data_IF_688068009703
#
_entry.id   IF_688068009703
#
_cell.length_a   1.000
_cell.length_b   1.000
_cell.length_c   1.000
_cell.angle_alpha   90.00
_cell.angle_beta   90.00
_cell.angle_gamma   90.00
#
_symmetry.space_group_name_H-M   'P 1'
#
loop_
_entity.id
_entity.type
_entity.pdbx_description
1 polymer ?
#
# COMPACT_ATOMS: atom_id res chain seq x y z
N UNK A 1 37.74 -24.64 25.64
CA UNK A 1 36.40 -24.91 25.05
C UNK A 1 36.06 -24.12 23.69
N UNK A 2 36.44 -25.12 22.36
CA UNK A 2 36.52 -24.37 21.60
C UNK A 2 35.19 -24.39 20.59
N UNK A 3 34.53 -22.99 20.38
CA UNK A 3 33.44 -22.60 19.81
C UNK A 3 33.45 -22.91 18.01
N UNK A 4 32.37 -23.64 17.90
CA UNK A 4 32.16 -24.63 16.08
C UNK A 4 31.08 -23.55 15.93
N UNK A 5 32.20 -22.94 15.01
CA UNK A 5 31.63 -21.67 13.57
C UNK A 5 30.66 -22.21 12.72
N UNK A 6 29.98 -22.42 12.20
CA UNK A 6 29.30 -23.31 11.32
C UNK A 6 28.73 -22.18 10.02
N UNK A 7 29.65 -21.72 9.31
CA UNK A 7 29.46 -21.34 8.56
C UNK A 7 28.33 -21.77 7.04
N UNK A 8 27.65 -20.98 7.00
CA UNK A 8 26.05 -21.32 5.95
C UNK A 8 26.23 -20.90 4.13
N UNK A 9 26.50 -21.58 3.42
CA UNK A 9 26.54 -21.28 1.89
C UNK A 9 25.54 -20.33 1.09
N UNK A 10 26.27 -19.11 0.67
CA UNK A 10 25.31 -18.28 -0.10
C UNK A 10 24.59 -19.03 -1.28
N UNK A 11 23.40 -18.83 -1.34
CA UNK A 11 22.74 -19.26 -2.73
C UNK A 11 22.56 -18.65 -3.97
N UNK A 12 23.14 -18.99 -5.15
CA UNK A 12 22.60 -17.83 -6.26
C UNK A 12 21.78 -18.12 -6.63
N UNK A 13 20.69 -16.81 -7.06
CA UNK A 13 19.17 -16.47 -7.40
C UNK A 13 19.81 -17.41 -9.52
N UNK A 14 18.34 -17.15 -9.01
CA UNK A 14 17.77 -17.68 -10.61
C UNK A 14 18.15 -16.49 -11.86
N UNK A 15 18.47 -16.72 -13.16
CA UNK A 15 18.51 -15.85 -14.18
C UNK A 15 17.43 -15.75 -14.76
N UNK A 16 16.72 -15.01 -14.62
CA UNK A 16 15.44 -14.69 -15.61
C UNK A 16 15.73 -13.97 -17.13
N UNK A 17 15.16 -14.98 -18.37
CA UNK A 17 15.27 -14.83 -19.58
C UNK A 17 14.72 -13.96 -20.13
N UNK A 18 15.30 -12.76 -20.72
CA UNK A 18 14.84 -11.31 -21.76
C UNK A 18 14.61 -12.13 -22.96
N UNK A 19 13.32 -11.92 -22.70
CA UNK A 19 12.53 -12.20 -24.38
C UNK A 19 12.55 -10.89 -24.75
N UNK A 20 13.18 -10.77 -26.32
CA UNK A 20 13.22 -10.24 -27.56
C UNK A 20 12.22 -10.17 -28.57
N UNK A 21 11.36 -9.18 -28.76
CA UNK A 21 10.11 -8.93 -29.55
C UNK A 21 10.86 -8.38 -30.70
N UNK A 22 11.33 -8.87 -31.74
CA UNK A 22 11.54 -8.18 -33.26
C UNK A 22 10.34 -8.51 -34.04
N UNK A 23 9.65 -7.46 -34.02
CA UNK A 23 8.53 -7.13 -35.62
C UNK A 23 8.94 -5.93 -35.90
N UNK A 24 9.73 -6.12 -37.23
CA UNK A 24 9.83 -5.15 -38.57
C UNK A 24 8.15 -5.69 -39.11
N UNK A 25 7.95 -4.37 -39.41
CA UNK A 25 6.41 -4.18 -40.24
C UNK A 25 6.31 -2.79 -40.70
N UNK A 26 6.75 -2.81 -41.98
CA UNK A 26 6.90 -1.61 -42.69
C UNK A 26 5.75 -1.17 -44.01
N UNK A 27 4.81 -0.28 -43.84
CA UNK A 27 4.20 -0.03 -45.33
C UNK A 27 2.88 -0.45 -45.26
N UNK A 28 2.08 0.18 -46.35
CA UNK A 28 1.78 1.75 -46.81
C UNK A 28 0.95 2.68 -46.37
N UNK A 29 1.19 3.84 -46.66
CA UNK A 29 0.08 4.88 -46.64
C UNK A 29 -0.89 5.06 -47.69
N UNK A 30 -1.63 5.12 -47.61
CA UNK A 30 -3.88 5.59 -48.28
C UNK A 30 -4.24 6.92 -47.71
N UNK A 31 -5.02 7.28 -48.61
CA UNK A 31 -5.09 9.24 -48.69
C UNK A 31 -6.32 9.04 -48.06
N UNK A 32 -5.89 10.53 -47.32
CA UNK A 32 -7.34 11.84 -47.22
C UNK A 32 -8.39 11.47 -47.74
N UNK A 33 -9.04 11.40 -46.53
CA UNK A 33 -10.84 11.58 -47.16
C UNK A 33 -10.98 12.55 -45.58
N UNK A 34 -11.82 13.77 -45.93
CA UNK A 34 -12.38 14.80 -45.69
C UNK A 34 -12.98 14.31 -44.24
N UNK A 35 -13.37 15.84 -43.36
CA UNK A 35 -14.06 16.02 -41.78
C UNK A 35 -15.46 15.73 -41.92
N UNK A 36 -16.38 15.21 -41.53
CA UNK A 36 -17.73 14.99 -41.32
C UNK A 36 -17.56 14.83 -39.74
N UNK A 37 -17.43 16.09 -38.56
CA UNK A 37 -18.44 16.80 -38.03
C UNK A 37 -20.17 16.16 -37.95
N UNK A 38 -20.31 16.53 -36.81
CA UNK A 38 -21.52 16.11 -36.21
C UNK A 38 -21.67 14.95 -35.44
N UNK A 39 -22.42 14.29 -34.55
CA UNK A 39 -23.35 15.15 -33.46
C UNK A 39 -23.62 14.04 -32.30
N UNK A 40 -23.06 14.08 -30.68
CA UNK A 40 -24.42 14.29 -29.66
C UNK A 40 -24.67 12.44 -28.97
N UNK A 41 -25.54 12.79 -27.73
CA UNK A 41 -25.92 11.92 -26.87
C UNK A 41 -25.37 11.04 -26.56
N UNK A 42 -24.44 10.90 -25.24
CA UNK A 42 -25.17 10.01 -24.10
C UNK A 42 -24.54 10.49 -22.47
N UNK A 43 -25.32 11.49 -22.07
CA UNK A 43 -26.26 11.13 -20.91
C UNK A 43 -25.98 10.35 -20.25
N UNK A 44 -25.62 11.12 -18.55
CA UNK A 44 -25.89 10.03 -16.84
C UNK A 44 -25.81 8.68 -17.10
N UNK A 45 -24.89 8.44 -16.57
CA UNK A 45 -25.08 7.14 -15.40
C UNK A 45 -24.43 7.99 -14.28
N UNK A 46 -24.89 8.14 -13.47
CA UNK A 46 -24.82 8.80 -11.97
C UNK A 46 -25.35 7.55 -11.34
N UNK A 47 -24.61 6.21 -11.42
CA UNK A 47 -24.77 5.41 -10.85
C UNK A 47 -24.66 5.74 -9.37
N UNK A 48 -26.00 6.30 -9.08
CA UNK A 48 -26.18 5.78 -7.27
C UNK A 48 -26.49 4.70 -7.15
N UNK A 49 -25.30 4.18 -6.66
CA UNK A 49 -25.48 2.74 -5.86
C UNK A 49 -26.06 3.00 -4.64
N UNK A 50 -27.27 2.02 -4.88
CA UNK A 50 -28.13 2.41 -3.29
C UNK A 50 -27.36 1.63 -2.28
N UNK A 51 -27.34 2.42 -1.42
CA UNK A 51 -26.69 2.30 0.10
C UNK A 51 -27.31 1.37 0.76
N UNK A 52 -27.16 -0.40 0.01
CA UNK A 52 -27.73 -1.00 1.47
C UNK A 52 -27.12 -0.81 2.86
N UNK A 53 -28.37 -0.32 3.38
CA UNK A 53 -27.81 -0.44 4.65
C UNK A 53 -28.11 -2.02 5.60
N UNK A 54 -26.90 -2.36 5.25
CA UNK A 54 -26.47 -3.45 6.05
C UNK A 54 -26.80 -3.43 7.83
N UNK A 55 -27.30 -4.13 8.34
CA UNK A 55 -27.52 -3.76 9.65
C UNK A 55 -26.51 -4.41 10.46
N UNK A 56 -25.18 -4.69 9.77
CA UNK A 56 -24.05 -4.92 10.22
C UNK A 56 -23.15 -3.36 10.34
N UNK A 57 -22.26 -2.91 11.13
CA UNK A 57 -22.39 -1.54 11.12
C UNK A 57 -21.08 -1.18 10.10
N UNK A 58 -21.18 -0.48 9.97
CA UNK A 58 -19.97 0.23 8.88
C UNK A 58 -18.27 -0.11 9.21
N UNK A 59 -18.15 -1.03 8.00
CA UNK A 59 -16.42 -1.40 7.64
C UNK A 59 -15.73 -0.98 7.07
N UNK A 60 -14.51 -0.31 7.21
CA UNK A 60 -13.82 0.81 6.90
C UNK A 60 -12.42 -0.31 5.95
N UNK A 61 -12.01 0.01 4.77
CA UNK A 61 -10.80 -0.32 4.56
C UNK A 61 -9.53 0.08 4.90
N UNK A 62 -9.09 -0.88 6.38
CA UNK A 62 -7.62 -0.08 6.85
C UNK A 62 -6.34 -0.30 6.25
N UNK A 63 -5.56 0.89 5.35
CA UNK A 63 -4.56 0.45 4.72
C UNK A 63 -2.83 1.06 5.80
N UNK A 64 -2.51 0.02 6.64
CA UNK A 64 -1.51 0.61 7.32
C UNK A 64 -0.19 0.38 6.22
N UNK A 65 1.11 2.14 6.32
CA UNK A 65 2.14 1.80 5.55
C UNK A 65 3.66 2.27 6.39
N UNK A 66 4.27 1.72 5.63
CA UNK A 66 5.88 2.06 6.15
C UNK A 66 6.93 2.25 5.16
N UNK A 67 7.08 3.31 4.49
CA UNK A 67 8.01 3.58 3.06
C UNK A 67 9.42 4.21 3.98
N UNK A 68 10.47 3.15 3.54
CA UNK A 68 11.66 3.97 3.53
C UNK A 68 12.59 3.15 3.27
N UNK A 69 14.05 3.51 3.66
CA UNK A 69 15.10 1.84 3.38
C UNK A 69 15.25 1.16 4.69
N UNK A 70 16.15 0.08 3.99
CA UNK A 70 16.49 -0.87 5.30
C UNK A 70 15.47 -1.77 6.12
N UNK A 71 15.22 -1.82 7.59
CA UNK A 71 14.31 -2.49 7.99
C UNK A 71 14.39 -1.44 9.58
N UNK A 72 12.91 -1.82 9.93
CA UNK A 72 12.34 -0.89 11.11
C UNK A 72 11.58 -1.85 12.29
N UNK A 73 11.34 -1.79 13.67
CA UNK A 73 10.65 -2.43 13.89
C UNK A 73 8.96 -1.59 13.95
N UNK A 74 8.04 -3.10 13.81
CA UNK A 74 6.35 -2.49 13.15
C UNK A 74 5.80 -2.59 14.25
N UNK A 75 5.33 -2.40 15.12
CA UNK A 75 3.89 -3.07 15.41
C UNK A 75 2.68 -1.95 15.05
N UNK A 76 1.22 -2.93 15.00
CA UNK A 76 0.32 -2.52 14.26
C UNK A 76 -0.79 -2.91 15.46
N UNK A 77 -1.74 -1.99 14.88
CA UNK A 77 -3.37 -2.81 15.89
C UNK A 77 -4.23 -2.01 14.81
N UNK A 78 -5.51 -3.40 14.39
CA UNK A 78 -6.41 -2.71 14.32
C UNK A 78 -7.76 -2.66 15.08
N UNK A 79 -8.58 -1.50 14.70
CA UNK A 79 -10.08 -1.81 15.59
C UNK A 79 -10.76 -3.11 15.90
N UNK A 80 -11.02 -3.62 17.04
CA UNK A 80 -11.80 -4.81 17.24
C UNK A 80 -10.42 -6.08 17.36
N UNK A 81 -8.97 -5.83 16.94
CA UNK A 81 -7.80 -6.65 17.28
C UNK A 81 -6.98 -6.32 18.16
N UNK A 82 -6.33 -7.84 18.37
CA UNK A 82 -5.22 -7.35 19.36
C UNK A 82 -3.50 -6.16 18.59
N UNK A 83 -3.26 -5.53 19.62
CA UNK A 83 -2.09 -4.65 18.91
C UNK A 83 -0.77 -6.24 18.72
N UNK A 84 -0.39 -5.85 17.47
CA UNK A 84 0.97 -7.08 16.98
C UNK A 84 2.18 -6.44 18.10
N UNK A 85 2.72 -7.09 18.47
CA UNK A 85 3.50 -7.53 19.17
C UNK A 85 5.07 -6.66 18.26
N UNK A 86 6.10 -5.97 18.98
CA UNK A 86 6.85 -5.44 17.54
C UNK A 86 7.85 -6.28 17.28
N UNK A 87 7.75 -6.36 15.46
CA UNK A 87 8.42 -7.50 14.41
C UNK A 87 9.55 -6.38 14.06
N UNK A 88 10.79 -6.77 13.55
CA UNK A 88 11.79 -6.52 12.87
C UNK A 88 11.34 -6.73 11.06
N UNK A 89 11.08 -5.78 10.32
CA UNK A 89 10.37 -6.18 9.19
C UNK A 89 11.61 -5.28 8.34
N UNK A 90 11.43 -5.65 6.76
CA UNK A 90 12.12 -5.19 5.70
C UNK A 90 11.49 -3.92 5.23
N UNK A 91 11.70 -2.84 4.89
CA UNK A 91 10.68 -1.96 3.90
C UNK A 91 11.14 -1.76 2.50
N UNK A 92 10.06 -1.54 1.84
CA UNK A 92 8.66 -0.96 2.02
C UNK A 92 7.85 -2.40 2.61
N UNK A 93 6.92 -2.04 4.08
CA UNK A 93 5.87 -2.92 3.99
C UNK A 93 4.72 -2.19 4.41
N UNK A 94 3.63 -2.83 4.42
CA UNK A 94 2.19 -2.63 4.10
C UNK A 94 1.56 -3.52 4.91
N UNK A 95 -0.19 -3.34 5.47
CA UNK A 95 -0.28 -3.84 6.13
C UNK A 95 -2.25 -3.55 5.62
N UNK A 96 -2.95 -4.40 5.65
CA UNK A 96 -4.58 -4.28 5.06
C UNK A 96 -5.23 -5.16 6.28
N UNK A 97 -6.63 -4.53 6.61
CA UNK A 97 -7.45 -5.41 7.49
C UNK A 97 -8.98 -4.35 7.10
N UNK A 98 -10.20 -5.07 7.00
CA UNK A 98 -11.42 -4.66 6.85
C UNK A 98 -11.76 -4.40 8.31
N UNK A 99 -12.20 -3.28 9.02
CA UNK A 99 -12.18 -2.76 10.85
C UNK A 99 -13.37 -1.96 10.76
N UNK A 100 -14.06 -2.26 11.75
CA UNK A 100 -14.88 -1.68 12.33
C UNK A 100 -14.66 -0.45 13.37
N UNK A 101 -15.46 0.34 13.78
CA UNK A 101 -14.92 1.54 14.62
C UNK A 101 -14.59 1.11 15.53
N UNK A 102 -13.05 2.09 16.32
CA UNK A 102 -12.48 2.03 16.98
C UNK A 102 -11.37 3.07 16.62
N UNK A 103 -9.86 2.39 17.54
CA UNK A 103 -8.94 2.89 17.29
C UNK A 103 -8.02 2.31 16.22
N UNK A 104 -7.31 2.71 15.27
CA UNK A 104 -6.10 1.76 14.25
C UNK A 104 -4.78 2.48 14.79
N UNK A 105 -3.41 1.98 14.69
CA UNK A 105 -2.51 2.45 15.48
C UNK A 105 -1.44 1.82 14.38
N UNK A 106 -0.46 2.55 14.36
CA UNK A 106 0.64 1.96 13.70
C UNK A 106 1.90 3.09 14.52
N UNK A 107 2.91 2.14 15.03
CA UNK A 107 4.05 2.21 15.39
C UNK A 107 5.78 1.90 14.61
N UNK A 108 6.49 2.95 14.56
CA UNK A 108 7.73 2.37 13.91
C UNK A 108 9.17 2.93 14.89
N UNK A 109 9.76 1.73 15.01
CA UNK A 109 11.18 1.97 15.45
C UNK A 109 12.12 1.68 15.11
N UNK A 110 13.19 2.27 15.33
CA UNK A 110 14.86 1.70 14.69
C UNK A 110 14.87 1.99 13.13
N UNK A 111 14.02 2.87 12.67
CA UNK A 111 13.85 3.36 11.36
C UNK A 111 15.04 4.38 10.88
N UNK A 112 15.63 4.36 9.13
CA UNK A 112 16.14 5.62 9.31
C UNK A 112 15.52 6.84 9.01
N UNK A 113 16.24 8.06 9.64
CA UNK A 113 15.04 9.39 9.48
C UNK A 113 15.28 9.61 7.91
N UNK A 114 13.25 10.30 7.74
CA UNK A 114 13.05 10.34 6.73
C UNK A 114 12.35 9.04 6.22
N UNK A 115 12.21 7.90 6.97
CA UNK A 115 11.28 6.94 6.77
C UNK A 115 9.43 7.62 6.87
N UNK A 116 8.68 6.79 6.34
CA UNK A 116 7.41 7.64 6.79
C UNK A 116 6.24 6.35 7.25
N UNK A 117 5.23 6.70 8.37
CA UNK A 117 4.20 6.03 8.47
C UNK A 117 3.32 6.81 7.73
N UNK A 118 2.17 5.77 7.78
CA UNK A 118 0.88 5.93 6.99
C UNK A 118 -0.03 5.07 7.21
N UNK A 119 -1.37 5.35 7.46
CA UNK A 119 -2.73 5.37 7.92
C UNK A 119 -3.85 6.22 6.65
N UNK A 120 -4.25 5.10 5.78
CA UNK A 120 -5.40 5.03 5.09
C UNK A 120 -6.67 4.40 5.01
N UNK A 121 -7.86 5.29 5.72
CA UNK A 121 -8.69 4.20 5.35
C UNK A 121 -9.96 4.49 4.64
N UNK A 122 -10.58 3.50 3.54
CA UNK A 122 -11.20 3.80 2.67
C UNK A 122 -10.62 4.64 1.50
N UNK A 123 -9.26 4.26 0.83
CA UNK A 123 -8.38 5.27 -0.12
C UNK A 123 -7.52 6.98 0.60
N UNK A 124 -8.89 7.20 1.45
CA UNK A 124 -8.54 8.61 1.99
C UNK A 124 -6.81 8.29 3.39
N UNK A 125 -6.00 9.24 3.16
CA UNK A 125 -5.31 9.41 3.84
C UNK A 125 -6.00 9.99 5.31
N UNK A 126 -5.32 9.70 6.12
CA UNK A 126 -5.89 10.02 7.55
C UNK A 126 -5.35 10.23 8.40
N UNK A 127 -4.01 9.84 8.00
CA UNK A 127 -2.81 10.42 9.18
C UNK A 127 -0.85 9.99 8.44
N UNK A 128 -0.36 10.37 8.72
CA UNK A 128 1.08 10.16 8.17
C UNK A 128 2.12 11.34 8.84
N UNK A 129 3.14 10.48 9.28
CA UNK A 129 4.45 10.75 9.89
C UNK A 129 5.42 10.58 9.71
N UNK A 130 6.83 11.60 9.55
CA UNK A 130 8.02 11.06 9.20
C UNK A 130 8.79 10.71 10.37
N UNK A 131 9.91 9.83 10.31
CA UNK A 131 11.12 9.58 11.40
C UNK A 131 12.03 10.41 11.14
N UNK A 132 12.07 10.98 12.59
CA UNK A 132 13.24 12.10 13.22
C UNK A 132 14.17 11.28 12.99
N UNK A 133 15.25 12.49 13.80
CA UNK A 133 16.50 11.88 14.41
C UNK A 133 16.68 10.57 15.22
N UNK A 134 15.53 10.47 16.75
CA UNK A 134 15.18 9.63 17.11
C UNK A 134 15.26 7.85 16.70
N UNK A 135 14.29 7.75 15.15
CA UNK A 135 13.89 7.12 14.70
C UNK A 135 12.70 6.19 14.75
N UNK A 136 11.85 7.13 15.60
CA UNK A 136 10.77 6.57 15.86
C UNK A 136 9.53 7.83 15.07
N UNK A 137 8.06 6.86 15.08
CA UNK A 137 7.02 7.53 14.76
C UNK A 137 5.92 6.82 14.41
N UNK A 138 4.69 7.35 14.97
CA UNK A 138 3.47 6.40 15.31
C UNK A 138 2.32 7.29 14.47
N UNK A 139 1.70 6.90 13.94
CA UNK A 139 0.30 7.18 13.11
C UNK A 139 -0.62 6.67 13.79
N UNK A 140 -1.78 6.90 13.99
CA UNK A 140 -3.05 6.72 14.69
C UNK A 140 -4.19 7.51 13.99
N UNK A 141 -5.18 6.64 14.00
CA UNK A 141 -6.42 7.15 13.50
C UNK A 141 -7.69 6.51 14.37
N UNK A 142 -8.57 7.16 14.17
CA UNK A 142 -9.87 6.70 15.29
C UNK A 142 -11.26 6.96 14.36
N UNK A 143 -11.86 5.75 13.87
CA UNK A 143 -13.05 5.51 13.38
C UNK A 143 -13.88 5.76 14.28
N UNK A 144 -14.71 6.74 15.10
CA UNK A 144 -15.66 6.47 15.75
C UNK A 144 -16.70 7.76 15.20
N UNK A 145 -16.28 8.96 14.63
CA UNK A 145 -17.33 9.69 14.10
C UNK A 145 -17.33 10.04 12.44
N UNK A 146 -17.24 9.30 11.44
CA UNK A 146 -16.80 9.44 10.49
C UNK A 146 -18.40 9.05 9.77
#
# INVERSE_FOLDING_TARGET
MPTTESATPAQAGPAMPVTVLARTGTAPRRPLRKPLAALVLAAAAVSAAAGCSSPFGRTYQVRMEVTGSGSAQISYGFSGSDASMPRREKLAWIKRADAGFGFNRLAVSGAPPGTTCRIVVDGDERDRKTVGADGKAECYVSIQND
#
